data_IF_532658302788
#
_entry.id   IF_532658302788
#
_cell.length_a   1.000
_cell.length_b   1.000
_cell.length_c   1.000
_cell.angle_alpha   90.00
_cell.angle_beta   90.00
_cell.angle_gamma   90.00
#
_symmetry.space_group_name_H-M   'P 1'
#
loop_
_entity.id
_entity.type
_entity.pdbx_description
1 polymer ?
#
# COMPACT_ATOMS: atom_id res chain seq x y z
N UNK A 1 -4.44 3.48 2.69
CA UNK A 1 -5.79 3.48 2.75
C UNK A 1 -6.02 2.55 3.32
N UNK A 2 -6.46 1.63 4.19
CA UNK A 2 -7.00 -0.01 4.70
C UNK A 2 -8.81 0.02 3.76
N UNK A 3 -8.37 -0.98 3.33
CA UNK A 3 -9.77 -1.88 2.82
C UNK A 3 -10.27 -3.03 3.33
N UNK A 4 -11.24 -3.59 3.74
CA UNK A 4 -12.29 -4.62 3.91
C UNK A 4 -13.60 -4.27 4.33
N UNK A 5 -14.20 -4.82 2.83
CA UNK A 5 -14.92 -4.25 2.31
C UNK A 5 -15.87 -5.60 2.25
N UNK A 6 -16.46 -6.73 3.06
CA UNK A 6 -16.91 -8.10 3.34
C UNK A 6 -15.97 -8.83 2.38
N UNK A 7 -14.63 -8.84 3.00
CA UNK A 7 -13.33 -9.57 2.34
C UNK A 7 -13.16 -10.51 3.14
N UNK A 8 -12.12 -11.16 2.69
CA UNK A 8 -11.32 -12.40 3.83
C UNK A 8 -10.59 -11.60 4.38
N UNK A 9 -10.41 -11.02 4.82
CA UNK A 9 -8.54 -9.92 4.73
C UNK A 9 -8.70 -8.44 4.74
N UNK A 10 -7.92 -7.79 5.83
CA UNK A 10 -7.55 -6.22 5.07
C UNK A 10 -6.43 -6.18 4.39
N UNK A 11 -6.79 -4.97 3.53
CA UNK A 11 -5.81 -5.04 2.48
C UNK A 11 -5.30 -3.12 2.53
N UNK A 12 -4.60 -2.90 1.84
CA UNK A 12 -3.88 -1.62 1.69
C UNK A 12 -3.96 -0.87 0.69
N UNK A 13 -4.15 0.22 -0.03
CA UNK A 13 -3.04 0.80 -0.42
C UNK A 13 -2.50 1.98 -0.01
N UNK A 14 -1.16 1.97 -0.69
CA UNK A 14 -0.09 2.72 0.09
C UNK A 14 1.04 3.42 -0.72
N UNK A 15 1.11 5.01 -0.29
CA UNK A 15 2.15 5.46 -1.23
C UNK A 15 3.25 5.52 -0.04
N UNK A 16 4.52 5.54 -1.20
CA UNK A 16 5.76 6.03 -0.16
C UNK A 16 6.34 6.91 -0.79
N UNK A 17 7.24 7.59 0.02
CA UNK A 17 7.64 8.74 -0.48
C UNK A 17 8.94 8.24 -1.05
N UNK A 18 9.41 8.82 -2.37
CA UNK A 18 10.16 7.91 -3.25
C UNK A 18 12.01 8.56 -3.15
N UNK A 19 11.44 9.64 -2.54
CA UNK A 19 13.22 10.87 -2.37
C UNK A 19 13.43 9.21 -0.92
N UNK A 20 13.37 9.18 -0.26
CA UNK A 20 13.89 8.24 1.11
C UNK A 20 13.73 7.20 1.16
N UNK A 21 12.83 6.55 0.08
CA UNK A 21 12.87 4.77 -0.40
C UNK A 21 14.10 5.13 -1.70
N UNK A 22 15.04 5.92 -2.07
CA UNK A 22 15.92 5.93 -3.14
C UNK A 22 17.06 5.88 -2.37
N UNK A 23 17.03 6.95 -0.88
CA UNK A 23 18.31 6.63 -0.02
C UNK A 23 18.72 5.18 0.36
N UNK A 24 17.28 4.28 0.56
CA UNK A 24 17.58 3.20 1.02
C UNK A 24 17.93 2.07 0.21
N UNK A 25 17.22 2.02 -1.24
CA UNK A 25 17.49 1.00 -2.08
C UNK A 25 17.01 1.98 -3.59
N UNK A 26 17.51 1.34 -4.62
CA UNK A 26 17.15 1.26 -5.80
C UNK A 26 16.70 0.26 -6.68
N UNK A 27 16.68 -1.31 -5.91
CA UNK A 27 15.86 -2.37 -6.88
C UNK A 27 14.42 -2.04 -5.95
N UNK A 28 13.67 -2.40 -7.02
CA UNK A 28 12.22 -2.60 -7.02
C UNK A 28 11.83 -3.72 -5.98
N UNK A 29 12.57 -4.67 -6.00
CA UNK A 29 12.03 -5.85 -4.87
C UNK A 29 12.56 -5.41 -3.80
N UNK A 30 13.46 -5.22 -3.55
CA UNK A 30 14.29 -5.01 -2.14
C UNK A 30 13.12 -3.49 -1.50
N UNK A 31 12.78 -2.47 -1.70
CA UNK A 31 12.00 -1.88 -1.71
C UNK A 31 10.39 -2.44 -1.27
N UNK A 32 9.92 -3.60 -1.49
CA UNK A 32 8.92 -4.08 -1.39
C UNK A 32 9.00 -4.54 -0.03
N UNK A 33 9.76 -5.36 0.02
CA UNK A 33 10.39 -6.08 1.53
C UNK A 33 10.81 -5.20 2.20
N UNK A 34 11.10 -4.19 1.84
CA UNK A 34 11.37 -2.90 2.85
C UNK A 34 9.91 -2.08 3.90
N UNK A 35 9.33 -2.00 2.42
CA UNK A 35 7.87 -2.03 3.08
C UNK A 35 6.91 -3.21 3.81
N UNK A 36 7.04 -4.05 3.44
CA UNK A 36 6.67 -5.61 4.24
C UNK A 36 7.07 -5.71 5.47
N UNK A 37 8.63 -5.45 5.38
CA UNK A 37 9.05 -5.44 7.07
C UNK A 37 8.84 -4.51 8.09
N UNK A 38 8.21 -3.16 7.60
CA UNK A 38 7.99 -2.13 8.01
C UNK A 38 6.48 -2.42 8.93
N UNK A 39 5.74 -3.07 7.77
CA UNK A 39 4.20 -3.38 8.15
C UNK A 39 4.40 -4.90 9.19
N UNK A 40 5.48 -5.57 9.28
CA UNK A 40 5.28 -6.40 10.05
C UNK A 40 5.91 -6.48 11.08
N UNK A 41 6.64 -5.26 11.52
CA UNK A 41 6.61 -4.46 12.78
C UNK A 41 5.64 -4.64 13.90
N UNK A 42 4.76 -4.52 13.40
CA UNK A 42 3.42 -4.33 14.07
C UNK A 42 2.42 -5.47 13.86
N UNK A 43 2.90 -6.96 13.51
CA UNK A 43 2.34 -7.86 13.25
C UNK A 43 3.37 -8.55 15.00
N UNK A 44 2.55 -9.89 15.09
CA UNK A 44 2.68 -10.68 16.06
C UNK A 44 4.18 -10.85 16.35
N UNK A 45 4.91 -10.42 17.46
CA UNK A 45 6.28 -10.97 17.67
C UNK A 45 7.41 -9.96 16.72
N UNK A 46 6.67 -8.50 16.32
CA UNK A 46 7.27 -7.29 15.87
C UNK A 46 7.41 -6.44 17.27
N UNK A 47 7.97 -5.37 16.86
CA UNK A 47 8.88 -4.16 17.69
C UNK A 47 7.07 -3.30 18.42
N UNK A 48 6.66 -3.59 17.72
CA UNK A 48 4.89 -2.73 17.77
C UNK A 48 4.03 -4.12 17.82
N UNK A 49 4.21 -5.09 18.31
CA UNK A 49 3.25 -5.79 18.49
C UNK A 49 2.20 -5.24 19.52
N UNK A 50 1.16 -5.92 19.52
CA UNK A 50 -0.25 -5.64 20.71
C UNK A 50 -0.38 -3.91 20.44
N UNK A 51 -0.12 -2.84 19.22
CA UNK A 51 -0.51 -1.60 19.15
C UNK A 51 -1.88 -1.38 18.71
N UNK A 52 -1.93 -2.51 17.82
CA UNK A 52 -3.27 -2.42 17.09
C UNK A 52 -4.17 -3.93 16.93
N UNK A 53 -5.12 -3.59 17.09
CA UNK A 53 -6.33 -4.75 16.80
C UNK A 53 -5.54 -5.67 15.24
N UNK A 54 -5.15 -7.22 15.27
CA UNK A 54 -4.66 -7.63 14.36
C UNK A 54 -5.59 -7.83 13.21
N UNK A 55 -6.81 -8.00 12.96
CA UNK A 55 -7.57 -7.99 12.14
C UNK A 55 -7.51 -6.07 11.70
N UNK A 56 -6.71 -5.59 11.86
CA UNK A 56 -6.80 -4.07 11.45
C UNK A 56 -5.53 -4.16 10.56
N UNK A 57 -5.11 -4.64 10.68
CA UNK A 57 -3.17 -4.97 10.29
C UNK A 57 -3.49 -5.62 8.46
N UNK A 58 -2.78 -4.86 7.39
CA UNK A 58 -3.13 -5.43 6.24
C UNK A 58 -2.50 -6.54 6.03
N UNK A 59 -3.02 -7.85 5.35
CA UNK A 59 -2.36 -8.92 4.99
C UNK A 59 -1.77 -9.04 3.92
N UNK A 60 -1.83 -7.50 3.07
CA UNK A 60 -1.34 -7.27 1.66
C UNK A 60 -1.38 -5.99 1.38
N UNK A 61 -0.84 -5.63 0.19
CA UNK A 61 -1.13 -4.46 0.32
C UNK A 61 -0.32 -3.97 -1.14
N UNK A 62 -1.20 -2.95 -2.00
CA UNK A 62 -0.52 -2.30 -2.97
C UNK A 62 -0.33 -0.95 -3.00
N UNK A 63 1.06 -0.85 -3.20
CA UNK A 63 1.96 0.49 -3.98
C UNK A 63 1.20 1.19 -4.70
N UNK A 64 0.23 2.52 -4.83
CA UNK A 64 0.22 3.61 -5.39
C UNK A 64 1.27 4.78 -6.22
N UNK A 65 1.07 4.79 -7.19
CA UNK A 65 1.38 6.09 -7.38
C UNK A 65 1.75 7.29 -7.00
N UNK A 66 -0.06 8.12 -7.16
CA UNK A 66 -0.21 8.90 -6.33
C UNK A 66 -0.88 9.13 -5.08
N UNK A 67 -0.82 9.94 -4.59
CA UNK A 67 -1.42 10.33 -2.94
C UNK A 67 -3.15 10.57 -3.21
N UNK A 68 -3.62 10.56 -2.43
CA UNK A 68 -4.87 11.35 -2.25
C UNK A 68 -4.93 12.72 -2.01
N UNK A 69 -5.82 13.52 -2.93
CA UNK A 69 -5.34 15.02 -2.80
C UNK A 69 -6.80 15.35 -3.06
N UNK A 70 -6.98 16.92 -3.05
CA UNK A 70 -8.29 17.41 -3.56
C UNK A 70 -8.17 17.53 -5.31
N UNK A 71 -7.28 18.13 -5.23
CA UNK A 71 -6.86 18.10 -6.89
C UNK A 71 -7.16 16.77 -7.96
N UNK A 72 -7.07 15.00 -7.66
CA UNK A 72 -7.37 14.21 -8.15
C UNK A 72 -8.91 13.72 -7.58
N UNK A 73 -9.63 14.74 -6.76
CA UNK A 73 -10.62 14.40 -6.15
C UNK A 73 -11.09 13.34 -5.10
N UNK A 74 -9.90 12.68 -4.77
CA UNK A 74 -10.00 11.41 -3.73
C UNK A 74 -10.05 12.18 -2.31
N UNK A 75 -9.66 13.48 -2.50
CA UNK A 75 -9.89 14.05 -0.61
C UNK A 75 -10.62 15.33 -0.95
N UNK A 76 -11.96 15.42 0.34
CA UNK A 76 -12.54 16.86 -0.19
C UNK A 76 -11.68 17.83 0.91
N UNK A 77 -12.58 19.14 0.67
CA UNK A 77 -11.77 20.64 1.46
C UNK A 77 -11.94 20.11 2.67
N UNK A 78 -12.12 19.15 3.46
CA UNK A 78 -12.32 18.58 4.72
C UNK A 78 -11.01 17.41 5.34
N UNK A 79 -10.28 17.60 4.06
CA UNK A 79 -9.56 16.44 4.34
C UNK A 79 -9.76 15.07 4.42
N UNK A 80 -10.90 14.74 4.14
CA UNK A 80 -11.66 13.34 4.28
C UNK A 80 -11.58 12.48 2.80
N UNK A 81 -11.05 11.61 2.86
CA UNK A 81 -11.21 10.33 2.03
C UNK A 81 -12.85 10.32 1.27
N UNK A 82 -12.79 10.39 -0.05
CA UNK A 82 -13.81 9.97 -0.83
C UNK A 82 -13.80 8.82 -1.49
N UNK A 83 -14.31 8.10 -0.42
CA UNK A 83 -14.04 6.70 -0.75
C UNK A 83 -14.56 5.70 -1.57
N UNK A 84 -15.95 6.26 -2.53
CA UNK A 84 -15.98 5.62 -3.69
C UNK A 84 -15.13 5.89 -5.04
N UNK A 85 -14.46 7.51 -5.05
CA UNK A 85 -13.61 7.56 -6.04
C UNK A 85 -12.53 6.65 -5.96
N UNK A 86 -11.92 7.07 -4.51
CA UNK A 86 -10.44 5.70 -4.62
C UNK A 86 -11.01 4.36 -4.70
N UNK A 87 -12.14 3.73 -4.50
CA UNK A 87 -12.47 2.28 -4.70
C UNK A 87 -12.72 2.52 -6.23
N UNK A 88 -13.25 2.83 -7.16
CA UNK A 88 -13.57 2.98 -8.17
C UNK A 88 -11.83 3.14 -8.97
N UNK A 89 -11.28 3.74 -8.72
CA UNK A 89 -10.15 4.18 -8.95
C UNK A 89 -8.97 3.34 -8.78
N UNK A 90 -9.29 2.52 -7.87
CA UNK A 90 -8.44 1.75 -7.45
C UNK A 90 -8.60 0.07 -7.96
N UNK A 91 -10.09 -0.22 -7.79
CA UNK A 91 -10.54 -1.69 -7.97
C UNK A 91 -9.61 -2.61 -8.51
N UNK A 92 -9.54 -2.40 -9.33
CA UNK A 92 -8.14 -3.40 -10.16
C UNK A 92 -7.39 -3.86 -9.20
N UNK A 93 -6.25 -2.62 -8.54
CA UNK A 93 -5.18 -2.93 -7.73
C UNK A 93 -5.84 -3.54 -6.23
N UNK A 94 -7.08 -3.00 -6.02
CA UNK A 94 -7.56 -4.13 -4.72
C UNK A 94 -8.24 -5.53 -4.81
N UNK A 95 -8.76 -5.56 -6.26
CA UNK A 95 -8.85 -6.86 -6.63
C UNK A 95 -7.90 -8.06 -6.81
N UNK A 96 -6.64 -7.51 -7.38
CA UNK A 96 -5.35 -7.84 -7.26
C UNK A 96 -4.60 -8.61 -5.88
N UNK A 97 -5.02 -7.67 -4.89
CA UNK A 97 -4.47 -8.45 -3.16
C UNK A 97 -5.21 -9.69 -2.85
N UNK A 98 -6.07 -9.74 -3.78
CA UNK A 98 -7.11 -11.34 -2.64
C UNK A 98 -6.73 -12.25 -4.13
N UNK A 99 -5.95 -12.08 -5.13
CA UNK A 99 -5.10 -13.22 -5.93
C UNK A 99 -3.68 -13.62 -4.79
N UNK A 100 -3.66 -15.33 -5.03
CA UNK A 100 -2.32 -15.98 -4.60
C UNK A 100 -0.70 -15.05 -5.29
N UNK A 101 -0.64 -14.31 -6.19
CA UNK A 101 0.20 -13.43 -6.93
C UNK A 101 0.47 -12.12 -6.22
N UNK A 102 -1.11 -11.41 -6.13
CA UNK A 102 -0.72 -9.77 -5.83
C UNK A 102 -0.75 -9.42 -4.34
N UNK A 103 -1.32 -10.80 -3.07
CA UNK A 103 -0.56 -10.77 -2.13
C UNK A 103 0.80 -10.82 -1.32
N UNK A 104 1.81 -11.27 -2.58
CA UNK A 104 2.74 -11.38 -2.39
C UNK A 104 3.25 -9.25 -2.54
N UNK A 105 4.09 -8.96 -1.47
CA UNK A 105 5.03 -7.27 -1.56
C UNK A 105 5.66 -7.60 -2.86
N UNK A 106 6.44 -7.93 -2.93
CA UNK A 106 7.05 -8.38 -4.50
C UNK A 106 6.14 -8.75 -5.96
N UNK A 107 4.66 -8.41 -5.41
CA UNK A 107 3.87 -8.88 -6.92
C UNK A 107 4.36 -8.06 -8.30
N UNK A 108 4.14 -8.53 -9.36
CA UNK A 108 4.83 -7.53 -10.89
C UNK A 108 3.93 -5.99 -10.37
N UNK A 109 2.65 -6.12 -9.97
CA UNK A 109 2.04 -4.70 -9.93
C UNK A 109 3.02 -4.19 -9.09
N UNK A 110 3.05 -4.62 -7.82
CA UNK A 110 4.10 -3.30 -6.85
C UNK A 110 5.56 -3.21 -7.37
N UNK A 111 6.10 -4.10 -8.11
CA UNK A 111 7.14 -4.16 -9.06
C UNK A 111 7.59 -3.20 -9.95
N UNK A 112 6.45 -2.84 -10.51
CA UNK A 112 6.18 -1.83 -11.85
C UNK A 112 6.13 -0.53 -11.38
N UNK A 113 5.07 -0.09 -10.32
CA UNK A 113 4.85 1.11 -9.74
C UNK A 113 6.20 1.63 -8.87
N UNK A 114 7.18 0.49 -8.32
CA UNK A 114 7.93 1.09 -7.39
C UNK A 114 9.15 1.43 -8.45
N UNK A 115 9.35 0.55 -9.34
CA UNK A 115 10.35 0.70 -10.71
C UNK A 115 10.18 2.11 -11.18
N UNK A 116 8.84 2.49 -11.36
CA UNK A 116 8.55 3.60 -11.65
C UNK A 116 9.66 4.74 -10.58
N UNK A 117 8.66 5.26 -9.61
CA UNK A 117 8.62 5.56 -8.56
C UNK A 117 10.59 6.07 -8.04
N UNK A 118 10.97 4.45 -8.37
CA UNK A 118 13.14 4.64 -8.11
C UNK A 118 13.35 5.85 -9.51
N UNK A 119 12.43 5.34 -10.55
CA UNK A 119 13.56 6.09 -11.56
C UNK A 119 13.17 7.67 -11.90
N UNK A 120 12.24 7.80 -11.33
CA UNK A 120 11.80 9.61 -11.49
C UNK A 120 12.20 10.55 -10.60
N UNK A 121 13.32 11.25 -11.01
CA UNK A 121 14.25 12.28 -10.47
C UNK A 121 13.57 13.35 -9.35
#
# INVERSE_FOLDING_TARGET
MLYNNQRPYTTALITVNPVELKKRTSDPSEAALLIEKEIAEYLKGGKNDGMFPYRWLPSAFAVIEEPFTEKNGMVNSTMKIVKHKVYSAYASRIEELYTPAGKKSTSPANLEVLGRLLKEN
#
